data_IF_767710079827
#
_entry.id   IF_767710079827
#
_cell.length_a   1.000
_cell.length_b   1.000
_cell.length_c   1.000
_cell.angle_alpha   90.00
_cell.angle_beta   90.00
_cell.angle_gamma   90.00
#
_symmetry.space_group_name_H-M   'P 1'
#
loop_
_entity.id
_entity.type
_entity.pdbx_description
1 polymer ?
#
# COMPACT_ATOMS: atom_id res chain seq x y z
N UNK A 1 6.29 3.47 15.74
CA UNK A 1 7.76 2.83 15.72
C UNK A 1 8.49 3.35 17.36
N UNK A 2 8.63 4.41 16.89
CA UNK A 2 9.95 4.75 18.30
C UNK A 2 9.18 4.50 20.05
N UNK A 3 7.20 4.75 19.84
CA UNK A 3 6.71 4.18 21.36
C UNK A 3 6.72 2.72 21.33
N UNK A 4 7.10 1.82 19.91
CA UNK A 4 6.89 0.56 20.15
C UNK A 4 8.40 -0.19 20.22
N UNK A 5 9.06 -0.14 19.93
CA UNK A 5 10.36 -0.49 19.47
C UNK A 5 11.24 -0.46 20.21
N UNK A 6 11.16 0.79 20.74
CA UNK A 6 12.22 1.18 21.89
C UNK A 6 12.10 0.39 23.48
N UNK A 7 10.52 -0.04 23.85
CA UNK A 7 10.08 -0.74 24.85
C UNK A 7 10.53 -2.12 24.63
N UNK A 8 9.97 -2.69 23.31
CA UNK A 8 10.38 -3.93 23.09
C UNK A 8 12.00 -4.50 23.15
N UNK A 9 12.89 -3.43 22.69
CA UNK A 9 13.97 -3.80 22.95
C UNK A 9 14.55 -3.11 24.39
N UNK A 10 14.19 -2.71 25.32
CA UNK A 10 14.25 -2.47 26.51
C UNK A 10 13.99 -3.99 26.85
N UNK A 11 12.68 -4.44 27.03
CA UNK A 11 12.82 -5.96 27.23
C UNK A 11 13.17 -7.05 26.82
N UNK A 12 13.96 -7.00 25.49
CA UNK A 12 14.47 -8.28 25.22
C UNK A 12 15.75 -8.29 25.34
N UNK A 13 16.60 -6.88 25.45
CA UNK A 13 18.18 -7.20 24.99
C UNK A 13 18.56 -6.42 26.56
N UNK A 14 17.63 -5.14 27.28
CA UNK A 14 17.73 -4.44 28.04
C UNK A 14 18.52 -3.15 27.91
N UNK A 15 18.53 -2.21 28.62
CA UNK A 15 19.21 -0.53 28.76
C UNK A 15 20.58 -1.05 28.31
N UNK A 16 21.52 -1.95 28.51
CA UNK A 16 23.08 -1.92 28.20
C UNK A 16 22.76 -2.43 26.81
N UNK A 17 21.54 -3.28 26.30
CA UNK A 17 22.38 -4.20 24.94
C UNK A 17 21.49 -3.46 23.74
N UNK A 18 21.62 -2.03 23.52
CA UNK A 18 21.25 -1.26 22.53
C UNK A 18 21.31 0.15 22.72
N UNK A 19 22.03 1.23 22.23
CA UNK A 19 22.47 2.69 21.72
C UNK A 19 21.07 3.02 20.69
N UNK A 20 20.62 4.22 21.34
CA UNK A 20 19.40 4.67 20.73
C UNK A 20 19.99 6.28 20.08
N UNK A 21 20.71 6.26 18.86
CA UNK A 21 21.06 7.84 18.05
C UNK A 21 19.82 8.84 17.58
N UNK A 22 19.03 9.31 18.36
CA UNK A 22 17.53 10.16 17.92
C UNK A 22 17.96 10.94 16.90
N UNK A 23 18.97 11.57 16.62
CA UNK A 23 19.16 12.32 15.49
C UNK A 23 19.50 11.94 14.17
N UNK A 24 20.00 10.52 13.85
CA UNK A 24 20.65 9.49 13.02
C UNK A 24 19.16 8.92 12.75
N UNK A 25 17.67 8.95 13.76
CA UNK A 25 16.82 7.50 13.48
C UNK A 25 17.74 6.48 13.19
N UNK A 26 18.92 5.75 13.99
CA UNK A 26 19.40 4.71 14.01
C UNK A 26 19.77 3.89 16.03
N UNK A 27 19.34 2.81 16.25
CA UNK A 27 19.83 1.98 16.89
C UNK A 27 20.93 1.16 16.65
N UNK A 28 21.69 0.77 17.05
CA UNK A 28 23.13 -0.01 17.20
C UNK A 28 22.54 -1.36 18.37
N UNK A 29 22.81 -2.09 18.35
CA UNK A 29 23.09 -3.19 19.29
C UNK A 29 24.32 -3.69 20.06
N UNK A 30 24.08 -4.43 20.45
CA UNK A 30 25.54 -5.14 21.80
C UNK A 30 26.11 -5.61 20.67
N UNK A 31 26.21 -6.21 19.52
CA UNK A 31 26.63 -7.18 18.92
C UNK A 31 27.37 -6.26 17.90
N UNK A 32 27.07 -4.82 17.55
CA UNK A 32 27.69 -4.21 15.60
C UNK A 32 26.30 -3.94 15.49
N UNK A 33 25.10 -4.79 15.56
CA UNK A 33 24.39 -4.98 14.15
C UNK A 33 23.75 -3.41 14.37
N UNK A 34 22.70 -3.09 13.52
CA UNK A 34 22.04 -1.60 13.60
C UNK A 34 20.82 -1.92 12.78
N UNK A 35 19.73 -0.99 13.77
CA UNK A 35 18.84 -0.92 12.93
C UNK A 35 18.40 0.34 12.82
N UNK A 36 17.59 0.76 11.42
CA UNK A 36 17.80 2.08 10.97
C UNK A 36 16.35 2.37 10.87
N UNK A 37 15.89 3.74 11.38
CA UNK A 37 14.82 3.97 11.22
C UNK A 37 14.03 4.96 10.49
N UNK A 38 13.09 4.99 8.91
CA UNK A 38 12.41 5.96 8.24
C UNK A 38 11.52 5.88 7.85
N UNK A 39 11.04 6.73 7.11
CA UNK A 39 9.80 6.67 6.31
C UNK A 39 10.08 7.04 4.80
N UNK A 40 9.05 6.10 4.46
CA UNK A 40 9.10 6.03 3.06
C UNK A 40 8.35 7.41 1.63
N UNK A 41 7.74 7.93 2.71
CA UNK A 41 6.86 9.37 2.60
C UNK A 41 7.20 10.49 2.13
N UNK A 42 8.21 10.75 2.81
CA UNK A 42 9.02 12.15 2.42
C UNK A 42 10.51 12.03 1.86
N UNK A 43 10.70 12.77 0.80
CA UNK A 43 11.65 12.57 -0.16
C UNK A 43 13.25 12.07 0.25
N UNK A 44 13.59 13.32 1.85
CA UNK A 44 14.99 13.25 2.39
C UNK A 44 15.05 11.78 3.21
N UNK A 45 13.51 11.30 3.59
CA UNK A 45 14.04 10.25 4.41
C UNK A 45 13.95 8.76 3.31
N UNK A 46 13.49 8.85 2.35
CA UNK A 46 13.27 7.82 1.34
C UNK A 46 15.34 7.80 0.87
N UNK A 47 15.82 9.29 0.52
CA UNK A 47 17.02 8.79 -0.06
C UNK A 47 17.84 8.39 0.75
N UNK A 48 17.45 9.02 2.31
CA UNK A 48 18.00 8.05 3.02
C UNK A 48 19.01 6.73 3.22
N UNK A 49 17.42 6.08 3.29
CA UNK A 49 16.86 4.69 3.12
C UNK A 49 17.77 3.61 1.75
N UNK A 50 16.98 4.95 1.00
CA UNK A 50 17.42 4.19 -0.53
C UNK A 50 19.62 4.17 -0.78
N UNK A 51 19.90 5.15 -0.01
CA UNK A 51 21.46 5.05 -0.17
C UNK A 51 21.98 3.53 0.55
N UNK A 52 21.40 2.62 1.67
CA UNK A 52 22.18 1.90 2.10
C UNK A 52 21.46 0.74 1.36
N UNK A 53 22.19 -0.57 1.92
CA UNK A 53 21.98 -2.00 1.81
C UNK A 53 21.39 -2.52 3.00
N UNK A 54 20.82 -3.83 3.20
CA UNK A 54 19.70 -4.59 4.10
C UNK A 54 19.68 -5.81 4.22
N UNK A 55 19.67 -6.54 5.01
CA UNK A 55 19.64 -8.31 5.22
C UNK A 55 18.24 -7.97 5.60
N UNK A 56 17.65 -7.50 6.45
CA UNK A 56 16.24 -7.35 6.75
C UNK A 56 15.31 -5.82 6.60
N UNK A 57 14.73 -6.03 6.16
CA UNK A 57 13.44 -4.62 6.10
C UNK A 57 12.17 -4.68 6.45
N UNK A 58 11.84 -3.91 7.63
CA UNK A 58 10.22 -4.28 8.45
C UNK A 58 9.64 -3.03 8.14
N UNK A 59 8.50 -3.51 7.25
CA UNK A 59 7.18 -2.12 6.63
C UNK A 59 6.16 -2.54 7.82
N UNK A 60 6.07 -1.08 9.14
CA UNK A 60 5.25 -1.39 9.36
C UNK A 60 3.99 -0.47 9.53
N UNK A 61 2.88 -1.26 9.37
CA UNK A 61 1.70 -0.62 9.34
C UNK A 61 1.79 -0.39 7.39
N UNK A 62 1.69 -1.53 7.15
CA UNK A 62 1.49 -1.58 5.33
C UNK A 62 0.17 -0.93 4.83
N UNK A 63 -1.05 -1.20 5.42
CA UNK A 63 -2.02 -0.77 5.30
C UNK A 63 -1.83 0.74 4.98
N UNK A 64 -1.10 1.74 5.41
CA UNK A 64 -0.70 2.59 4.99
C UNK A 64 -0.17 3.66 4.44
N UNK A 65 0.72 1.96 3.54
CA UNK A 65 1.80 2.35 2.36
C UNK A 65 1.35 1.96 0.95
N UNK A 66 1.72 2.79 0.05
CA UNK A 66 1.50 2.20 -1.03
C UNK A 66 2.32 1.39 -1.76
N UNK A 67 1.82 0.54 -2.25
CA UNK A 67 2.68 -0.57 -3.17
C UNK A 67 4.05 0.06 -3.58
N UNK A 68 3.80 0.99 -4.78
CA UNK A 68 5.36 1.67 -5.26
C UNK A 68 6.25 1.99 -4.25
N UNK A 69 5.74 2.38 -2.97
CA UNK A 69 6.82 3.16 -1.60
C UNK A 69 7.36 1.85 -1.32
N UNK A 70 7.01 0.59 -1.05
CA UNK A 70 7.31 -0.37 -0.70
C UNK A 70 8.11 -1.31 -1.66
N UNK A 71 7.68 -1.42 -2.88
CA UNK A 71 8.74 -2.06 -3.91
C UNK A 71 9.74 -1.09 -4.39
N UNK A 72 10.18 0.24 -4.38
CA UNK A 72 11.39 0.96 -4.17
C UNK A 72 12.19 0.66 -3.28
N UNK A 73 12.00 0.06 -2.22
CA UNK A 73 12.90 -0.59 -1.12
C UNK A 73 13.45 -1.88 -1.52
N UNK A 74 12.68 -2.70 -2.76
CA UNK A 74 12.94 -3.58 -2.87
C UNK A 74 14.63 -4.33 -3.22
N UNK A 75 14.87 -3.46 -3.92
CA UNK A 75 16.64 -3.33 -4.34
C UNK A 75 17.68 -3.04 -3.36
N UNK A 76 17.20 -2.52 -2.19
CA UNK A 76 18.07 -2.60 -1.05
C UNK A 76 17.98 -3.72 0.00
N UNK A 77 17.50 -4.54 -0.23
CA UNK A 77 17.37 -5.62 0.36
C UNK A 77 18.75 -7.19 -0.35
N UNK A 78 19.99 -6.39 -0.03
CA UNK A 78 21.13 -6.90 -1.39
C UNK A 78 22.10 -7.27 -0.40
N UNK A 79 22.35 -7.29 1.20
CA UNK A 79 23.21 -7.72 1.65
C UNK A 79 23.83 -9.02 1.75
N UNK A 80 24.86 -9.37 1.78
CA UNK A 80 25.50 -11.03 1.85
C UNK A 80 26.24 -11.00 2.80
N UNK A 81 25.68 -11.85 3.61
CA UNK A 81 25.76 -12.42 4.94
C UNK A 81 25.78 -13.63 5.34
N UNK A 82 27.05 -14.51 5.80
CA UNK A 82 27.14 -15.72 6.18
C UNK A 82 26.19 -16.15 6.95
N UNK A 83 25.36 -17.01 6.88
CA UNK A 83 24.38 -17.38 7.67
C UNK A 83 23.27 -16.53 7.86
N UNK A 84 22.96 -14.83 7.34
CA UNK A 84 21.79 -14.53 7.33
C UNK A 84 21.22 -14.88 5.73
N UNK A 85 19.57 -14.86 6.05
CA UNK A 85 19.02 -14.72 4.65
C UNK A 85 18.47 -13.64 4.46
N UNK A 86 18.22 -13.04 3.55
CA UNK A 86 17.47 -11.42 3.13
C UNK A 86 16.22 -11.87 3.35
N UNK A 87 15.28 -10.66 4.41
CA UNK A 87 14.48 -10.63 4.41
C UNK A 87 13.41 -9.33 4.58
N UNK A 88 12.12 -10.25 3.87
CA UNK A 88 11.14 -8.51 4.46
C UNK A 88 10.43 -8.97 5.16
N UNK A 89 9.78 -8.08 6.09
CA UNK A 89 8.69 -8.26 7.40
C UNK A 89 7.75 -7.24 6.97
N UNK A 90 6.28 -7.86 7.38
CA UNK A 90 5.77 -6.95 7.18
C UNK A 90 4.39 -7.05 8.59
N UNK A 91 3.85 -5.72 9.01
CA UNK A 91 2.91 -6.15 9.56
C UNK A 91 1.15 -5.10 9.22
N UNK A 92 0.31 -5.15 9.13
CA UNK A 92 -0.64 -4.68 9.06
C UNK A 92 -2.11 -5.31 9.96
N UNK A 93 -2.91 -4.14 10.31
CA UNK A 93 -3.99 -4.82 10.35
C UNK A 93 -4.83 -4.92 9.17
N UNK A 94 -5.67 -5.75 9.13
CA UNK A 94 -6.45 -5.96 7.59
C UNK A 94 -7.19 -5.24 7.33
N UNK A 95 -7.22 -5.03 6.14
CA UNK A 95 -7.64 -3.73 4.90
C UNK A 95 -8.95 -3.84 4.41
N UNK A 96 -9.08 -3.58 3.25
CA UNK A 96 -9.98 -3.90 2.17
C UNK A 96 -9.69 -4.77 1.28
N UNK A 97 -10.23 -6.38 0.66
CA UNK A 97 -9.87 -7.10 -0.07
C UNK A 97 -9.10 -6.60 -1.32
N UNK A 98 -9.09 -5.38 -1.73
CA UNK A 98 -8.60 -4.59 -2.96
C UNK A 98 -7.51 -4.20 -2.55
N UNK A 99 -6.89 -4.27 -1.32
CA UNK A 99 -5.49 -3.63 -0.66
C UNK A 99 -4.72 -4.58 -1.48
N UNK A 100 -3.04 -4.33 -1.76
CA UNK A 100 -2.27 -5.00 -2.28
C UNK A 100 -1.53 -6.48 -1.87
N UNK A 101 -1.63 -5.90 -0.20
CA UNK A 101 -1.33 -7.24 0.53
C UNK A 101 -1.94 -8.43 0.60
N UNK A 102 -2.90 -7.83 0.41
CA UNK A 102 -4.40 -9.45 0.57
C UNK A 102 -3.95 -9.77 -0.86
N UNK A 103 -4.03 -9.21 -2.39
CA UNK A 103 -3.84 -9.81 -2.82
C UNK A 103 -2.39 -10.32 -3.24
N UNK A 104 -1.06 -10.05 -2.20
CA UNK A 104 0.22 -10.76 -2.63
C UNK A 104 0.20 -11.66 -1.82
N UNK A 105 0.16 -11.49 -0.01
CA UNK A 105 0.21 -12.12 0.41
C UNK A 105 -0.97 -13.55 0.96
N UNK A 106 -1.88 -13.54 0.71
CA UNK A 106 -3.17 -13.86 1.06
C UNK A 106 -3.59 -15.06 -0.48
N UNK A 107 -3.60 -14.08 -1.79
CA UNK A 107 -4.13 -14.84 -2.99
C UNK A 107 -3.11 -15.28 -3.55
N UNK A 108 -1.87 -14.98 -3.19
CA UNK A 108 -0.65 -15.29 -3.73
C UNK A 108 -0.79 -14.83 -5.43
N UNK A 109 -1.09 -13.62 -5.76
CA UNK A 109 -1.32 -12.86 -7.06
C UNK A 109 -0.37 -11.34 -7.18
N UNK A 110 0.16 -11.63 -8.42
CA UNK A 110 0.76 -9.91 -8.57
C UNK A 110 -0.08 -9.11 -8.67
N UNK A 111 0.44 -7.94 -7.87
CA UNK A 111 -1.05 -7.23 -7.29
C UNK A 111 -1.30 -6.02 -9.08
N UNK A 112 -0.77 -5.91 -10.12
CA UNK A 112 -0.68 -4.89 -10.86
C UNK A 112 -1.29 -5.72 -12.10
N UNK A 113 -1.23 -7.10 -12.23
CA UNK A 113 -1.93 -7.86 -13.39
C UNK A 113 -2.80 -9.03 -12.98
N UNK A 114 -2.68 -9.16 -11.02
CA UNK A 114 -3.45 -10.52 -11.02
C UNK A 114 -3.06 -11.97 -11.29
N UNK A 115 -2.07 -11.85 -11.78
CA UNK A 115 -1.99 -13.18 -12.26
C UNK A 115 -0.85 -13.66 -11.20
N UNK A 116 -0.67 -15.40 -11.06
CA UNK A 116 0.07 -15.74 -10.31
C UNK A 116 1.36 -15.52 -10.20
N UNK A 117 1.67 -15.39 -8.71
CA UNK A 117 3.22 -14.59 -8.36
C UNK A 117 3.94 -16.35 -8.42
N UNK A 118 5.12 -15.46 -9.28
CA UNK A 118 5.89 -16.93 -9.94
C UNK A 118 6.85 -17.39 -8.96
N UNK A 119 6.82 -17.70 -7.68
CA UNK A 119 7.47 -17.76 -6.23
C UNK A 119 6.39 -17.72 -5.17
N UNK A 120 5.28 -18.17 -5.05
CA UNK A 120 4.40 -17.93 -4.35
C UNK A 120 5.02 -18.77 -2.93
N UNK A 121 6.00 -19.54 -2.24
CA UNK A 121 6.39 -19.92 -1.77
C UNK A 121 7.34 -19.17 -1.18
N UNK A 122 7.99 -18.37 -1.23
CA UNK A 122 8.66 -17.06 -0.80
C UNK A 122 7.70 -16.15 -0.18
N UNK A 123 6.46 -15.90 -0.26
CA UNK A 123 5.23 -15.44 0.42
C UNK A 123 4.64 -15.86 1.37
N UNK A 124 5.18 -15.57 2.71
CA UNK A 124 4.87 -16.36 3.82
C UNK A 124 3.69 -15.24 4.73
N UNK A 125 2.57 -15.46 5.21
CA UNK A 125 1.36 -14.96 6.67
C UNK A 125 0.72 -15.62 7.09
N UNK A 126 0.65 -15.06 8.27
CA UNK A 126 0.22 -15.37 9.35
C UNK A 126 -0.86 -14.38 9.93
N UNK A 127 -1.84 -15.05 10.60
CA UNK A 127 -2.69 -14.07 11.20
C UNK A 127 -2.83 -14.03 12.54
N UNK A 128 -2.75 -13.26 13.36
CA UNK A 128 -2.55 -12.47 14.96
C UNK A 128 -3.78 -12.38 15.34
N UNK A 129 -4.99 -12.90 16.16
CA UNK A 129 -5.72 -12.41 16.76
C UNK A 129 -5.70 -11.78 18.38
N UNK A 130 -6.90 -11.02 18.98
CA UNK A 130 -6.80 -10.55 19.95
C UNK A 130 -6.80 -11.67 21.31
N UNK A 131 -7.52 -12.86 20.55
CA UNK A 131 -8.10 -14.20 21.39
C UNK A 131 -7.02 -14.62 21.77
N UNK A 132 -5.53 -14.86 20.60
CA UNK A 132 -4.31 -15.16 20.94
C UNK A 132 -3.31 -14.58 21.96
N UNK A 133 -3.57 -13.34 22.10
CA UNK A 133 -3.34 -12.64 23.48
C UNK A 133 -3.92 -13.02 24.43
N UNK A 134 -5.04 -13.11 25.05
CA UNK A 134 -5.51 -12.84 25.93
C UNK A 134 -4.93 -12.65 27.22
N UNK A 135 -3.96 -14.00 28.11
CA UNK A 135 -3.58 -13.62 29.03
C UNK A 135 -2.91 -11.93 29.04
N UNK A 136 -2.67 -11.17 27.83
CA UNK A 136 -2.04 -10.48 28.17
C UNK A 136 -2.69 -8.48 27.99
N UNK A 137 -4.19 -8.91 27.96
CA UNK A 137 -5.17 -8.30 27.80
C UNK A 137 -6.29 -7.95 29.11
N UNK A 138 -7.01 -6.80 28.70
CA UNK A 138 -7.66 -6.70 30.06
C UNK A 138 -9.10 -7.58 29.57
N UNK A 139 -9.05 -8.06 30.83
CA UNK A 139 -10.17 -9.06 30.59
C UNK A 139 -11.69 -8.98 30.39
N UNK A 140 -12.14 -7.65 29.91
CA UNK A 140 -13.31 -7.28 29.08
C UNK A 140 -12.93 -6.85 27.51
N UNK A 141 -12.03 -6.18 27.61
CA UNK A 141 -11.10 -5.95 26.07
C UNK A 141 -11.98 -6.00 25.30
N UNK A 142 -12.26 -7.74 24.84
CA UNK A 142 -12.50 -8.42 23.85
C UNK A 142 -14.16 -8.55 24.22
N UNK A 143 -15.04 -8.66 25.31
CA UNK A 143 -16.21 -8.54 25.17
C UNK A 143 -16.72 -7.32 25.34
N UNK A 144 -16.11 -6.24 25.84
CA UNK A 144 -16.81 -4.97 26.09
C UNK A 144 -16.36 -3.93 25.11
N UNK A 145 -15.23 -4.16 24.49
CA UNK A 145 -14.75 -2.87 23.41
C UNK A 145 -14.75 -3.42 21.98
N UNK A 146 -14.49 -5.22 21.60
CA UNK A 146 -14.17 -5.62 20.32
C UNK A 146 -15.71 -6.09 20.01
N UNK A 147 -16.31 -6.77 20.85
CA UNK A 147 -17.47 -7.34 20.67
C UNK A 147 -19.04 -6.18 20.31
N UNK A 148 -18.79 -4.92 20.93
CA UNK A 148 -19.42 -4.10 21.14
C UNK A 148 -19.03 -3.10 19.51
N UNK A 149 -18.19 -3.69 18.77
CA UNK A 149 -17.98 -2.72 17.16
C UNK A 149 -19.62 -3.12 16.48
N UNK A 150 -19.49 -2.39 15.40
CA UNK A 150 -19.86 -2.62 13.90
C UNK A 150 -19.54 -3.86 13.38
N UNK A 151 -20.81 -4.66 12.81
CA UNK A 151 -20.38 -5.93 12.77
C UNK A 151 -19.01 -6.12 11.66
N UNK A 152 -18.99 -4.78 10.99
CA UNK A 152 -17.98 -5.07 9.69
C UNK A 152 -16.17 -4.55 10.45
N UNK A 153 -15.86 -3.81 11.46
CA UNK A 153 -15.31 -3.40 12.39
C UNK A 153 -14.64 -4.82 13.34
N UNK A 154 -16.23 -5.62 14.08
CA UNK A 154 -15.17 -6.62 14.64
C UNK A 154 -14.68 -7.51 13.75
N UNK A 155 -15.51 -8.01 12.70
CA UNK A 155 -14.75 -8.59 11.41
C UNK A 155 -13.67 -8.73 11.27
N UNK A 156 -13.17 -6.98 10.99
CA UNK A 156 -11.64 -6.86 10.73
C UNK A 156 -10.72 -6.87 11.92
N UNK A 157 -10.91 -5.88 13.37
CA UNK A 157 -10.43 -6.32 14.52
C UNK A 157 -10.63 -7.43 15.42
N UNK A 158 -11.18 -7.76 15.52
CA UNK A 158 -11.39 -9.22 16.30
C UNK A 158 -10.95 -10.53 15.94
N UNK A 159 -11.95 -10.32 14.29
CA UNK A 159 -11.54 -11.32 14.11
C UNK A 159 -10.41 -11.59 12.80
N UNK A 160 -9.53 -10.27 12.23
CA UNK A 160 -8.61 -10.74 11.32
C UNK A 160 -8.85 -10.88 9.99
N UNK A 161 -10.51 -10.45 9.39
CA UNK A 161 -11.33 -10.63 8.30
C UNK A 161 -10.68 -9.42 7.81
N UNK A 162 -10.19 -9.55 6.24
CA UNK A 162 -9.93 -8.44 4.80
C UNK A 162 -11.77 -8.24 4.58
N UNK A 163 -11.81 -6.85 4.80
CA UNK A 163 -13.51 -6.45 4.56
C UNK A 163 -13.89 -5.12 4.60
N UNK A 164 -14.35 -4.85 3.42
CA UNK A 164 -14.68 -3.31 2.74
C UNK A 164 -14.88 -2.45 4.44
N UNK A 165 -14.13 -1.45 4.11
CA UNK A 165 -14.86 -0.42 5.00
C UNK A 165 -16.04 -0.25 5.10
N UNK A 166 -16.61 0.17 6.70
CA UNK A 166 -17.81 1.03 6.72
C UNK A 166 -18.42 1.91 5.99
N UNK A 167 -19.08 2.59 5.50
CA UNK A 167 -19.35 3.84 4.82
C UNK A 167 -18.44 4.30 3.50
N UNK A 168 -18.30 3.19 3.33
CA UNK A 168 -17.76 3.61 1.49
C UNK A 168 -18.49 4.19 0.64
N UNK A 169 -18.25 5.12 -0.29
CA UNK A 169 -19.13 5.18 -0.22
C UNK A 169 -19.62 4.53 -2.14
N UNK A 170 -19.10 4.38 -2.75
CA UNK A 170 -19.26 3.27 -3.68
C UNK A 170 -19.39 1.91 -2.80
N UNK A 171 -19.98 1.55 -2.25
CA UNK A 171 -19.93 0.09 -2.50
C UNK A 171 -20.20 -0.88 -3.21
N UNK A 172 -20.78 -0.52 -4.15
CA UNK A 172 -21.56 -1.98 -5.40
C UNK A 172 -19.79 -1.93 -6.37
N UNK A 173 -18.97 -0.75 -6.10
CA UNK A 173 -17.61 -1.09 -6.24
C UNK A 173 -16.93 -2.28 -6.79
N UNK A 174 -16.97 -3.18 -7.44
CA UNK A 174 -15.89 -4.87 -7.47
C UNK A 174 -15.12 -4.94 -8.24
N UNK A 175 -13.98 -6.07 -8.11
CA UNK A 175 -12.81 -6.40 -8.90
C UNK A 175 -13.28 -6.43 -10.50
N UNK A 176 -14.69 -7.28 -10.35
CA UNK A 176 -14.90 -7.74 -12.13
C UNK A 176 -15.07 -6.22 -12.98
N UNK A 177 -15.12 -5.04 -12.11
CA UNK A 177 -15.34 -3.47 -12.79
C UNK A 177 -14.23 -3.60 -13.38
N UNK A 178 -12.86 -3.76 -12.78
CA UNK A 178 -11.35 -3.94 -13.28
C UNK A 178 -11.18 -4.44 -14.61
N UNK A 179 -11.52 -3.85 -15.84
CA UNK A 179 -11.21 -4.48 -17.19
C UNK A 179 -9.81 -4.83 -17.80
N UNK A 180 -9.25 -6.33 -18.28
CA UNK A 180 -7.78 -5.87 -18.81
C UNK A 180 -7.81 -4.71 -20.42
N UNK A 181 -6.75 -4.44 -20.44
CA UNK A 181 -7.25 -3.56 -21.95
C UNK A 181 -7.38 -4.07 -23.20
N UNK A 182 -7.26 -5.73 -23.02
CA UNK A 182 -8.33 -6.63 -24.25
C UNK A 182 -9.26 -6.76 -24.14
N UNK A 183 -10.04 -6.58 -22.94
CA UNK A 183 -11.13 -6.84 -22.53
C UNK A 183 -12.06 -5.34 -22.70
N UNK A 184 -11.24 -4.23 -22.84
CA UNK A 184 -12.36 -2.76 -23.30
C UNK A 184 -12.50 -3.08 -24.55
N UNK A 185 -13.84 -2.01 -24.83
CA UNK A 185 -14.48 -2.28 -26.16
C UNK A 185 -13.50 -1.08 -27.27
N UNK A 186 -13.29 -1.94 -28.37
CA UNK A 186 -12.38 -1.33 -29.32
C UNK A 186 -13.17 0.24 -30.17
N UNK A 187 -14.44 0.36 -30.04
CA UNK A 187 -15.08 1.55 -30.15
C UNK A 187 -15.93 2.08 -29.30
N UNK A 188 -16.17 3.34 -29.06
CA UNK A 188 -17.21 4.02 -28.26
C UNK A 188 -18.28 4.95 -28.76
N UNK A 189 -19.52 4.93 -28.43
CA UNK A 189 -20.45 5.87 -28.77
C UNK A 189 -20.08 7.48 -28.74
N UNK A 190 -19.43 7.84 -27.92
CA UNK A 190 -19.20 8.45 -27.13
C UNK A 190 -17.83 8.90 -26.40
N UNK A 191 -16.82 10.09 -26.37
CA UNK A 191 -15.83 10.01 -25.37
C UNK A 191 -16.16 11.24 -24.39
N UNK A 192 -15.93 11.93 -23.29
CA UNK A 192 -15.43 12.94 -22.72
C UNK A 192 -14.46 12.79 -21.92
N UNK A 193 -13.91 13.74 -21.21
CA UNK A 193 -13.01 13.64 -20.31
C UNK A 193 -13.43 15.05 -19.05
N UNK A 194 -12.96 15.10 -18.11
CA UNK A 194 -13.03 15.70 -16.49
C UNK A 194 -12.06 15.73 -15.91
N UNK A 195 -11.18 17.11 -15.37
CA UNK A 195 -10.28 17.16 -15.06
C UNK A 195 -10.70 18.00 -13.54
N UNK A 196 -10.25 17.21 -12.38
CA UNK A 196 -10.77 17.86 -10.76
C UNK A 196 -9.05 18.42 -10.76
N UNK A 197 -9.45 19.83 -10.42
CA UNK A 197 -8.20 21.47 -10.28
C UNK A 197 -7.82 21.13 -8.64
N UNK A 198 -6.91 21.09 -8.42
CA UNK A 198 -6.15 21.38 -7.40
C UNK A 198 -4.87 21.49 -7.32
N UNK A 199 -4.10 21.37 -5.07
CA UNK A 199 -2.67 21.62 -5.85
C UNK A 199 -2.22 19.33 -5.95
N UNK A 200 -3.36 18.71 -5.88
CA UNK A 200 -3.02 17.34 -6.76
C UNK A 200 -3.74 18.11 -8.28
N UNK A 201 -3.63 17.55 -9.31
CA UNK A 201 -4.26 17.87 -10.08
C UNK A 201 -4.69 15.95 -11.17
N UNK A 202 -5.60 16.03 -11.23
CA UNK A 202 -6.23 14.64 -11.87
C UNK A 202 -7.11 14.94 -13.16
N UNK A 203 -7.10 13.43 -13.92
CA UNK A 203 -7.74 14.17 -15.43
C UNK A 203 -7.98 12.41 -15.54
N UNK A 204 -9.88 12.15 -16.16
CA UNK A 204 -9.63 10.73 -16.72
C UNK A 204 -10.60 11.09 -17.69
N UNK A 205 -10.03 10.23 -18.46
CA UNK A 205 -10.70 9.65 -20.03
C UNK A 205 -11.92 8.81 -19.77
N UNK A 206 -13.62 9.29 -20.44
CA UNK A 206 -14.14 8.23 -20.34
C UNK A 206 -14.93 7.68 -21.55
N UNK A 207 -15.97 6.74 -21.78
CA UNK A 207 -16.19 6.05 -22.60
C UNK A 207 -17.53 5.67 -22.54
N UNK A 208 -18.52 5.68 -23.52
CA UNK A 208 -19.67 5.18 -22.88
C UNK A 208 -19.67 3.80 -24.77
N UNK A 209 -20.35 2.64 -23.97
CA UNK A 209 -21.25 2.00 -24.90
C UNK A 209 -22.46 1.39 -24.63
N UNK A 210 -23.17 1.90 -25.03
CA UNK A 210 -25.06 1.72 -24.53
C UNK A 210 -25.27 2.49 -23.37
N UNK A 211 -25.45 1.57 -22.44
CA UNK A 211 -25.41 2.35 -21.18
C UNK A 211 -24.45 2.06 -20.40
N UNK A 212 -23.44 1.43 -20.86
CA UNK A 212 -22.33 1.26 -20.13
C UNK A 212 -21.05 2.38 -19.83
N UNK A 213 -20.55 2.59 -18.76
CA UNK A 213 -18.88 3.52 -19.02
C UNK A 213 -18.18 3.28 -18.66
N UNK A 214 -17.03 3.38 -19.53
CA UNK A 214 -15.67 2.87 -18.92
C UNK A 214 -14.88 3.68 -18.95
N UNK A 215 -13.71 3.86 -18.28
CA UNK A 215 -12.78 4.16 -17.50
C UNK A 215 -11.51 4.26 -18.82
N UNK A 216 -11.40 4.90 -19.71
CA UNK A 216 -10.48 4.40 -21.02
C UNK A 216 -9.05 5.07 -20.16
N UNK A 217 -8.82 5.97 -19.27
CA UNK A 217 -7.80 6.60 -19.23
C UNK A 217 -7.56 7.38 -17.67
N UNK A 218 -6.68 7.51 -16.59
CA UNK A 218 -6.76 8.33 -16.13
C UNK A 218 -5.24 8.47 -16.06
N UNK A 219 -5.02 9.95 -15.10
CA UNK A 219 -3.23 10.49 -14.78
C UNK A 219 -3.67 11.55 -14.01
N UNK A 220 -3.24 11.69 -13.00
CA UNK A 220 -2.85 12.37 -12.11
C UNK A 220 -1.12 12.75 -11.62
N UNK A 221 -1.33 13.90 -11.09
CA UNK A 221 -0.02 14.81 -10.70
C UNK A 221 0.25 15.12 -9.55
N UNK A 222 1.13 15.12 -8.57
CA UNK A 222 1.11 15.77 -7.23
C UNK A 222 1.97 17.37 -7.65
N UNK A 223 1.21 18.01 -7.15
CA UNK A 223 2.23 19.42 -6.64
C UNK A 223 2.79 19.86 -8.04
N UNK A 224 2.05 19.76 -9.12
CA UNK A 224 2.15 20.28 -10.87
C UNK A 224 1.55 21.44 -11.31
N UNK A 225 1.98 22.34 -11.84
CA UNK A 225 1.48 23.21 -12.15
C UNK A 225 0.29 22.99 -13.39
N UNK A 226 -0.68 23.62 -13.59
CA UNK A 226 -1.86 23.56 -14.58
C UNK A 226 -1.20 23.21 -15.97
N UNK A 227 -0.33 24.13 -16.25
CA UNK A 227 0.55 24.25 -17.73
C UNK A 227 1.02 22.94 -17.89
N UNK A 228 1.90 22.62 -17.11
CA UNK A 228 2.88 21.42 -17.26
C UNK A 228 2.23 20.51 -17.12
N UNK A 229 0.86 20.03 -16.19
CA UNK A 229 0.02 19.13 -16.36
C UNK A 229 -0.47 18.59 -17.91
N UNK A 230 -1.11 19.77 -18.09
CA UNK A 230 -1.54 20.02 -19.88
C UNK A 230 -0.39 19.60 -20.97
N UNK A 231 0.69 19.86 -20.80
CA UNK A 231 1.66 19.62 -22.08
C UNK A 231 1.69 18.06 -21.43
N UNK A 232 1.86 17.88 -20.40
CA UNK A 232 1.77 16.03 -19.75
C UNK A 232 0.88 15.28 -20.64
N UNK A 233 -0.21 15.68 -20.37
CA UNK A 233 -1.31 15.51 -21.23
C UNK A 233 -1.55 15.40 -22.67
N UNK A 234 -1.06 16.29 -23.20
CA UNK A 234 -0.71 16.64 -25.02
C UNK A 234 0.32 15.25 -25.29
N UNK A 235 1.41 15.50 -24.60
CA UNK A 235 2.57 14.45 -24.95
C UNK A 235 2.23 13.03 -24.90
N UNK A 236 0.96 12.84 -23.95
CA UNK A 236 0.66 11.29 -23.74
C UNK A 236 -0.58 11.10 -24.86
N UNK A 237 -0.77 11.85 -25.84
CA UNK A 237 -1.94 11.89 -26.84
C UNK A 237 -3.30 12.02 -26.26
N UNK A 238 -3.76 12.24 -24.97
CA UNK A 238 -4.90 12.63 -24.33
C UNK A 238 -6.09 12.96 -25.15
N UNK A 239 -5.24 14.34 -25.97
CA UNK A 239 -6.44 14.77 -27.09
C UNK A 239 -6.66 14.59 -28.15
N UNK A 240 -6.08 13.55 -28.59
CA UNK A 240 -5.88 12.73 -29.95
C UNK A 240 -7.60 12.20 -30.00
N UNK A 241 -8.28 12.46 -30.90
CA UNK A 241 -9.58 12.36 -31.42
C UNK A 241 -9.79 12.11 -32.59
N UNK A 242 -10.21 10.93 -33.16
CA UNK A 242 -11.00 10.68 -34.45
C UNK A 242 -12.22 10.10 -34.28
N UNK A 243 -13.06 10.93 -35.19
CA UNK A 243 -14.30 12.01 -35.70
C UNK A 243 -15.31 11.65 -35.31
N UNK A 244 -15.71 11.55 -33.91
CA UNK A 244 -17.22 11.47 -33.36
C UNK A 244 -17.33 12.90 -32.69
N UNK A 245 -15.83 13.93 -32.04
CA UNK A 245 -16.29 15.17 -31.96
C UNK A 245 -16.93 15.43 -30.34
N UNK A 246 -16.50 14.98 -29.83
CA UNK A 246 -16.89 15.64 -27.98
C UNK A 246 -15.43 15.45 -27.66
N UNK A 247 -14.19 16.62 -28.17
CA UNK A 247 -13.07 17.09 -27.38
C UNK A 247 -13.41 17.36 -26.39
N UNK A 248 -12.61 17.35 -25.08
CA UNK A 248 -12.20 17.79 -23.75
C UNK A 248 -13.28 19.16 -23.96
N UNK A 249 -14.09 19.27 -22.51
CA UNK A 249 -14.62 21.07 -22.79
C UNK A 249 -13.52 21.68 -22.59
#
# INVERSE_FOLDING_TARGET
LRETLLPALMNTVGSKGFRYLTHESMITLFNGSEIWIGGLGDREQADKILGHEYNTIYFNEISQLSYLAVTTAYSRLAMKIAGCKNLFLYDCNPGSPLHWAYTIFIRKQQFLTGAALIKPELYASMMLNPADNKEHLADDYISDVLDAMPEKQKARFRDGLWVKAEGVIYEQFDEAMILKAADMPAEYDRIAAGQDFGLNITNVKIGWVKDCIYVIADYGAFNMTTKSFNDELTARGWFDIEPDGFGFP
#
